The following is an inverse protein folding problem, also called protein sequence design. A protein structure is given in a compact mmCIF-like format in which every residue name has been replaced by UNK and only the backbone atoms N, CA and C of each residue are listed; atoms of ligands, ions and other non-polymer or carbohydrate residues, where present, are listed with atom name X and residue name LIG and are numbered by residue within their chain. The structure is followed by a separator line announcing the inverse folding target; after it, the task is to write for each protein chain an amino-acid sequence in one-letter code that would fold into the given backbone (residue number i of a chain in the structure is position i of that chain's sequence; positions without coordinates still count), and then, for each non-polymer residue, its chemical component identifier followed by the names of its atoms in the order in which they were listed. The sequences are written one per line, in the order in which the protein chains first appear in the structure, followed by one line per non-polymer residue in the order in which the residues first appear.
data_IF_773924986558
#
_entry.id   IF_773924986558
#
_cell.length_a   1.000
_cell.length_b   1.000
_cell.length_c   1.000
_cell.angle_alpha   90.00
_cell.angle_beta   90.00
_cell.angle_gamma   90.00
#
_symmetry.space_group_name_H-M   'P 1'
#
loop_
_entity.id
_entity.type
_entity.pdbx_description
1 polymer ?
#
# COMPACT_ATOMS: atom_id res chain seq x y z
N UNK A 1 43.75 10.77 -11.01
CA UNK A 1 42.76 12.00 -11.21
C UNK A 1 41.43 11.16 -12.37
N UNK A 2 40.97 9.94 -11.34
CA UNK A 2 40.08 9.02 -12.49
C UNK A 2 38.93 8.77 -10.98
N UNK A 3 38.59 9.39 -9.94
CA UNK A 3 37.96 8.93 -8.85
C UNK A 3 36.88 9.51 -8.62
N UNK A 4 36.17 10.49 -9.94
CA UNK A 4 34.93 11.47 -9.42
C UNK A 4 33.80 10.70 -10.45
N UNK A 5 34.22 9.90 -11.62
CA UNK A 5 32.45 9.47 -12.17
C UNK A 5 32.00 8.61 -11.55
N UNK A 6 32.08 7.87 -10.56
CA UNK A 6 31.39 6.71 -9.82
C UNK A 6 30.23 7.79 -9.18
N UNK A 7 30.08 8.91 -8.83
CA UNK A 7 29.56 9.80 -7.96
C UNK A 7 27.97 9.94 -8.58
N UNK A 8 28.09 10.00 -9.45
CA UNK A 8 26.50 10.96 -10.27
C UNK A 8 25.82 9.72 -11.18
N UNK A 9 25.56 8.32 -11.04
CA UNK A 9 24.76 7.45 -11.43
C UNK A 9 23.61 7.65 -9.85
N UNK A 10 22.78 9.04 -10.13
CA UNK A 10 21.70 9.00 -9.68
C UNK A 10 20.69 8.07 -9.66
N UNK A 11 20.56 7.49 -8.43
CA UNK A 11 19.58 6.19 -8.55
C UNK A 11 18.35 6.20 -9.02
N UNK A 12 17.65 6.07 -9.59
CA UNK A 12 16.81 6.18 -10.86
C UNK A 12 15.64 5.12 -10.03
N UNK A 13 15.89 4.30 -9.67
CA UNK A 13 14.61 3.19 -9.16
C UNK A 13 14.75 3.81 -7.83
N UNK A 14 15.67 4.49 -6.65
CA UNK A 14 15.28 4.99 -5.66
C UNK A 14 14.55 6.14 -5.98
N UNK A 15 15.12 7.46 -6.42
CA UNK A 15 14.31 8.26 -6.83
C UNK A 15 12.76 8.39 -7.26
N UNK A 16 12.28 7.52 -8.11
CA UNK A 16 11.23 6.69 -8.39
C UNK A 16 10.22 6.45 -7.35
N UNK A 17 11.07 5.85 -6.11
CA UNK A 17 10.41 5.10 -5.41
C UNK A 17 10.16 6.32 -3.77
N UNK A 18 11.03 6.95 -4.34
CA UNK A 18 10.27 8.42 -3.67
C UNK A 18 9.43 9.34 -3.73
N UNK A 19 9.33 9.39 -5.45
CA UNK A 19 8.68 10.40 -6.51
C UNK A 19 7.29 9.48 -6.10
N UNK A 20 7.20 8.30 -6.27
CA UNK A 20 5.95 7.55 -6.31
C UNK A 20 5.63 7.59 -4.82
N UNK A 21 5.82 7.17 -3.88
CA UNK A 21 5.74 7.57 -2.13
C UNK A 21 5.57 8.64 -2.35
N UNK A 22 5.60 9.87 -2.72
CA UNK A 22 4.90 11.47 -2.75
C UNK A 22 3.94 11.34 -3.30
N UNK A 23 3.78 11.22 -4.39
CA UNK A 23 2.25 11.20 -5.41
C UNK A 23 1.30 10.34 -4.59
N UNK A 24 1.28 9.04 -3.90
CA UNK A 24 0.21 8.67 -2.93
C UNK A 24 0.00 8.98 -1.55
N UNK A 25 0.86 9.71 -1.02
CA UNK A 25 0.42 10.81 0.33
C UNK A 25 -0.37 12.06 -0.37
N UNK A 26 -0.35 12.46 -1.49
CA UNK A 26 -1.09 13.72 -2.02
C UNK A 26 -2.80 12.77 -2.69
N UNK A 27 -2.98 11.52 -2.47
CA UNK A 27 -4.17 10.84 -3.00
C UNK A 27 -4.85 10.69 -2.28
N UNK A 28 -6.06 10.28 -1.74
CA UNK A 28 -7.03 10.02 -1.38
C UNK A 28 -7.29 8.27 -2.31
N UNK A 29 -6.95 8.26 -3.00
CA UNK A 29 -7.34 7.01 -4.19
C UNK A 29 -6.31 6.79 -4.66
N UNK A 30 -5.34 5.64 -3.97
CA UNK A 30 -3.95 5.04 -4.28
C UNK A 30 -4.02 4.27 -5.15
N UNK A 31 -5.01 3.41 -5.84
CA UNK A 31 -5.28 2.68 -6.92
C UNK A 31 -5.30 3.35 -8.14
N UNK A 32 -6.01 4.30 -8.33
CA UNK A 32 -6.04 5.72 -9.44
C UNK A 32 -4.66 6.20 -9.67
N UNK A 33 -3.69 6.10 -8.83
CA UNK A 33 -2.52 6.91 -8.78
C UNK A 33 -1.42 5.65 -9.12
N UNK A 34 -1.67 4.37 -8.58
CA UNK A 34 -0.85 3.33 -9.32
C UNK A 34 -1.47 3.26 -10.71
N UNK A 35 -2.22 3.00 -10.76
CA UNK A 35 -2.79 3.02 -12.77
C UNK A 35 -2.19 3.86 -13.40
N UNK A 36 -2.66 5.11 -12.92
CA UNK A 36 -1.78 5.95 -13.80
C UNK A 36 0.26 5.66 -13.83
N UNK A 37 0.66 5.57 -12.49
CA UNK A 37 2.14 5.56 -12.28
C UNK A 37 2.42 4.37 -13.59
N UNK A 38 1.50 3.13 -13.52
CA UNK A 38 2.06 2.10 -14.29
C UNK A 38 2.37 2.31 -15.52
N UNK A 39 0.95 3.39 -16.23
CA UNK A 39 0.91 3.42 -17.73
C UNK A 39 2.00 4.77 -17.85
N UNK A 40 2.03 5.51 -17.20
CA UNK A 40 3.20 6.28 -17.53
C UNK A 40 5.04 5.78 -17.15
N UNK A 41 4.72 4.99 -16.88
CA UNK A 41 6.35 4.09 -16.90
C UNK A 41 6.13 2.63 -17.40
N UNK A 42 5.02 2.42 -18.61
CA UNK A 42 5.01 1.74 -19.30
C UNK A 42 5.04 -0.02 -18.98
N UNK A 43 4.72 0.07 -17.12
CA UNK A 43 5.05 -1.01 -16.79
C UNK A 43 3.44 -2.16 -16.70
N UNK A 44 2.28 -1.51 -17.02
CA UNK A 44 1.32 -2.22 -17.67
C UNK A 44 0.43 -1.02 -17.60
N UNK A 45 -0.91 -1.84 -18.38
CA UNK A 45 -2.54 -0.86 -18.41
C UNK A 45 -3.59 -1.80 -18.60
N UNK A 46 -4.56 -0.92 -17.21
CA UNK A 46 -5.83 -1.39 -17.30
C UNK A 46 -5.89 -1.17 -16.00
N UNK A 47 -6.99 -1.87 -15.23
CA UNK A 47 -7.62 -1.39 -13.90
C UNK A 47 -6.93 -2.51 -12.63
N UNK A 48 -6.67 -1.79 -11.44
CA UNK A 48 -6.01 -2.54 -10.54
C UNK A 48 -7.53 -3.54 -9.99
N UNK A 49 -6.82 -4.74 -9.71
CA UNK A 49 -7.58 -6.12 -9.38
C UNK A 49 -7.27 -5.97 -7.68
N UNK A 50 -8.13 -6.31 -6.87
CA UNK A 50 -7.21 -7.31 -5.56
C UNK A 50 -7.51 -8.66 -5.53
N UNK A 51 -6.17 -9.37 -5.01
CA UNK A 51 -6.52 -10.60 -4.87
C UNK A 51 -6.14 -10.92 -2.77
N UNK A 52 -7.47 -11.50 -2.98
CA UNK A 52 -7.72 -11.94 -0.91
C UNK A 52 -6.63 -13.02 -1.09
N UNK A 53 -5.95 -13.04 -0.04
CA UNK A 53 -5.25 -14.32 0.52
C UNK A 53 -6.25 -14.99 1.47
N UNK A 54 -6.30 -16.41 1.18
CA UNK A 54 -7.27 -17.55 1.91
C UNK A 54 -6.37 -17.59 3.25
N UNK A 55 -7.31 -18.02 4.51
CA UNK A 55 -6.17 -17.59 5.52
C UNK A 55 -4.95 -17.81 5.78
N UNK A 56 -4.58 -16.18 5.40
CA UNK A 56 -3.01 -15.95 6.14
C UNK A 56 -3.14 -15.77 7.31
N UNK A 57 -1.91 -16.00 7.59
CA UNK A 57 -1.46 -15.93 9.22
C UNK A 57 -1.72 -14.65 9.46
N UNK A 58 -2.32 -14.80 10.91
CA UNK A 58 -2.26 -13.34 11.39
C UNK A 58 -0.95 -12.55 11.55
N UNK A 59 -1.12 -11.14 10.82
CA UNK A 59 0.02 -10.63 11.27
C UNK A 59 -0.80 -9.49 12.29
N UNK A 60 0.54 -9.68 13.81
CA UNK A 60 0.12 -8.71 14.93
C UNK A 60 0.43 -7.19 14.53
N UNK A 61 -0.79 -6.51 15.42
CA UNK A 61 -0.80 -5.06 15.41
C UNK A 61 0.58 -4.73 16.04
N UNK A 62 1.11 -3.33 15.27
CA UNK A 62 2.60 -3.01 15.89
C UNK A 62 1.42 -1.64 17.05
N UNK A 63 2.40 -1.31 18.45
CA UNK A 63 1.82 -0.34 18.97
C UNK A 63 0.89 0.85 18.13
N UNK A 64 2.03 0.93 17.65
CA UNK A 64 1.61 2.75 16.86
C UNK A 64 0.35 2.55 15.91
N UNK A 65 -0.14 1.49 15.30
CA UNK A 65 -1.28 1.22 14.66
C UNK A 65 -2.01 0.85 15.29
N UNK A 66 -1.64 0.35 16.66
CA UNK A 66 -3.11 0.17 17.61
C UNK A 66 -3.72 1.42 18.23
N UNK A 67 -2.75 2.48 18.40
CA UNK A 67 -3.00 3.69 18.86
C UNK A 67 -3.55 4.42 17.90
N UNK A 68 -3.72 4.16 16.59
CA UNK A 68 -4.39 4.78 15.08
C UNK A 68 -5.56 4.85 15.34
N UNK A 69 -6.29 3.32 16.03
CA UNK A 69 -7.25 2.46 16.07
C UNK A 69 -8.07 2.74 17.29
N UNK A 70 -7.89 3.40 18.26
CA UNK A 70 -7.86 3.99 19.10
C UNK A 70 -7.39 3.14 20.74
N UNK A 71 -6.83 2.06 20.45
CA UNK A 71 -5.85 1.33 21.34
C UNK A 71 -6.37 0.30 21.74
N UNK A 72 -8.01 -0.34 21.21
CA UNK A 72 -8.50 -1.44 21.81
C UNK A 72 -8.67 -2.42 20.30
N UNK A 73 -8.02 -3.37 20.30
CA UNK A 73 -7.96 -4.58 19.23
C UNK A 73 -9.12 -5.17 19.17
N UNK A 74 -9.84 -5.19 20.30
CA UNK A 74 -11.31 -5.75 20.28
C UNK A 74 -12.68 -5.79 19.40
N UNK A 75 -12.61 -6.80 18.04
CA UNK A 75 -13.74 -7.26 17.21
C UNK A 75 -12.82 -6.18 15.97
N UNK A 76 -11.96 -6.12 15.75
CA UNK A 76 -10.69 -5.99 15.08
C UNK A 76 -10.79 -7.66 13.86
N UNK A 77 -11.21 -7.25 12.43
CA UNK A 77 -10.82 -8.51 11.85
C UNK A 77 -9.62 -7.97 10.78
N UNK A 78 -8.64 -9.48 10.78
CA UNK A 78 -7.72 -8.90 9.76
C UNK A 78 -8.11 -9.59 8.01
N UNK A 79 -7.35 -8.53 7.09
CA UNK A 79 -7.53 -9.14 5.68
C UNK A 79 -6.10 -8.84 5.00
N UNK A 80 -5.61 -10.05 4.35
CA UNK A 80 -4.67 -9.66 3.57
C UNK A 80 -4.98 -9.54 1.92
N UNK A 81 -4.59 -9.04 1.59
CA UNK A 81 -4.64 -8.91 -0.21
C UNK A 81 -3.28 -8.68 -0.82
N UNK A 82 -3.10 -9.30 -2.26
CA UNK A 82 -2.17 -8.40 -2.94
C UNK A 82 -3.02 -7.51 -4.23
N UNK A 83 -2.42 -6.11 -3.91
CA UNK A 83 -2.84 -5.03 -5.07
C UNK A 83 -2.40 -5.70 -6.70
N UNK A 84 -3.16 -5.33 -7.42
CA UNK A 84 -2.57 -6.21 -9.00
C UNK A 84 -2.87 -5.69 -9.94
N UNK A 85 -2.14 -5.62 -11.41
CA UNK A 85 -1.85 -4.93 -12.68
C UNK A 85 -1.59 -5.90 -13.21
N UNK A 86 -2.70 -6.19 -14.28
CA UNK A 86 -2.74 -7.10 -15.41
C UNK A 86 -1.75 -8.20 -14.94
N UNK A 87 -1.82 -8.82 -13.68
CA UNK A 87 -1.42 -10.08 -13.52
C UNK A 87 -0.14 -9.47 -12.05
N UNK A 88 0.34 -8.39 -12.77
CA UNK A 88 1.53 -8.11 -11.89
C UNK A 88 1.25 -8.18 -10.16
N UNK A 89 2.06 -8.02 -9.42
CA UNK A 89 1.33 -7.70 -7.89
C UNK A 89 2.74 -6.86 -7.75
N UNK A 90 2.13 -6.05 -7.43
CA UNK A 90 2.18 -4.27 -6.78
C UNK A 90 2.49 -4.24 -6.16
N UNK A 91 1.73 -4.26 -5.03
CA UNK A 91 1.61 -4.11 -3.45
C UNK A 91 1.19 -5.35 -2.61
N UNK A 92 1.87 -5.50 -1.31
CA UNK A 92 1.60 -6.64 -0.59
C UNK A 92 0.79 -5.85 0.63
N UNK A 93 -0.58 -5.42 1.04
CA UNK A 93 -1.54 -4.62 2.15
C UNK A 93 -2.39 -5.90 3.00
N UNK A 94 -1.84 -5.13 4.30
CA UNK A 94 -2.91 -6.02 5.02
C UNK A 94 -3.57 -4.68 5.60
N UNK A 95 -4.59 -5.02 6.24
CA UNK A 95 -5.46 -4.48 6.57
C UNK A 95 -6.29 -5.19 7.93
N UNK A 96 -6.54 -4.33 9.04
CA UNK A 96 -7.00 -4.30 10.18
C UNK A 96 -8.26 -3.26 10.21
N UNK A 97 -9.44 -4.15 10.62
CA UNK A 97 -10.80 -3.28 10.40
C UNK A 97 -12.44 -3.76 11.57
N UNK A 98 -12.63 -2.65 11.27
CA UNK A 98 -14.17 -3.26 12.52
C UNK A 98 -14.86 -3.37 11.92
N UNK A 99 -15.80 -4.92 11.49
CA UNK A 99 -16.88 -4.98 10.83
C UNK A 99 -17.74 -4.37 11.23
N UNK A 100 -17.87 -4.15 12.37
CA UNK A 100 -19.32 -3.70 12.85
C UNK A 100 -19.41 -2.45 12.50
N UNK A 101 -18.89 -1.31 12.02
CA UNK A 101 -18.61 -0.32 11.64
C UNK A 101 -18.75 -0.30 10.22
N UNK A 102 -19.09 -1.29 9.76
CA UNK A 102 -19.43 -1.59 8.14
C UNK A 102 -20.61 -1.96 7.73
N UNK A 103 -21.60 -1.67 6.80
CA UNK A 103 -22.71 -2.24 6.82
C UNK A 103 -22.51 -3.75 6.13
N UNK A 104 -23.86 -4.58 6.32
CA UNK A 104 -23.46 -5.88 5.82
C UNK A 104 -22.87 -5.63 4.33
N UNK A 105 -23.64 -5.26 3.34
CA UNK A 105 -23.37 -5.48 2.11
C UNK A 105 -21.62 -4.75 1.96
N UNK A 106 -21.06 -4.13 2.72
CA UNK A 106 -19.46 -3.58 2.61
C UNK A 106 -18.90 -4.84 3.37
N UNK A 107 -19.26 -5.71 4.70
CA UNK A 107 -18.84 -6.75 4.52
C UNK A 107 -19.08 -7.66 3.49
N UNK A 108 -19.80 -8.18 3.19
CA UNK A 108 -19.85 -9.15 2.23
C UNK A 108 -19.13 -8.69 0.74
N UNK A 109 -19.20 -7.57 0.20
CA UNK A 109 -17.83 -6.88 -0.52
C UNK A 109 -16.54 -7.69 -0.18
N UNK A 110 -16.39 -7.47 1.38
CA UNK A 110 -14.63 -7.32 1.64
C UNK A 110 -14.05 -9.33 1.70
N UNK A 111 -15.32 -9.56 1.70
CA UNK A 111 -14.96 -11.07 1.92
C UNK A 111 -14.21 -11.40 -0.04
N UNK A 112 -14.58 -10.54 -1.00
CA UNK A 112 -14.72 -10.76 -2.19
C UNK A 112 -13.32 -9.98 -2.70
N UNK A 113 -12.79 -10.26 -3.38
CA UNK A 113 -11.58 -9.25 -4.66
C UNK A 113 -11.71 -7.99 -4.63
N UNK A 114 -12.53 -7.25 -3.26
CA UNK A 114 -13.19 -5.95 -4.16
C UNK A 114 -12.27 -5.01 -2.84
N UNK A 115 -11.67 -3.69 -3.75
CA UNK A 115 -10.35 -3.08 -2.79
C UNK A 115 -10.97 -2.62 -1.80
N UNK A 116 -10.68 -2.38 0.11
CA UNK A 116 -11.06 -1.90 0.62
C UNK A 116 -11.57 -0.43 0.46
N UNK A 117 -10.97 0.57 0.12
CA UNK A 117 -11.00 1.83 -0.23
C UNK A 117 -12.44 1.92 -0.58
N UNK A 118 -12.79 1.29 -2.54
CA UNK A 118 -14.15 0.72 -2.91
C UNK A 118 -14.65 1.03 -2.24
N UNK A 119 -14.61 -0.27 -1.70
CA UNK A 119 -15.87 -0.62 -0.59
C UNK A 119 -16.55 0.14 0.74
N UNK A 120 -15.71 1.03 0.75
CA UNK A 120 -15.95 1.95 1.74
C UNK A 120 -16.16 3.23 1.70
N UNK A 121 -16.27 3.66 -0.19
CA UNK A 121 -16.30 5.04 -0.66
C UNK A 121 -17.28 5.65 0.26
N UNK A 122 -18.69 5.06 0.01
CA UNK A 122 -20.15 5.50 0.31
C UNK A 122 -20.03 6.44 1.71
N UNK A 123 -18.78 5.85 2.82
CA UNK A 123 -18.78 6.08 3.94
C UNK A 123 -17.81 7.77 4.31
N UNK A 124 -17.20 8.09 3.21
CA UNK A 124 -16.49 9.12 2.93
C UNK A 124 -15.53 9.12 3.48
N UNK A 125 -15.01 7.87 4.27
CA UNK A 125 -13.68 7.88 5.28
C UNK A 125 -12.16 8.89 4.36
N UNK A 126 -11.83 8.96 5.45
CA UNK A 126 -10.69 10.04 5.03
C UNK A 126 -9.57 9.01 5.45
N UNK A 127 -8.16 8.92 4.87
CA UNK A 127 -7.20 8.33 4.76
C UNK A 127 -6.07 9.26 5.49
N UNK A 128 -5.73 8.82 6.47
CA UNK A 128 -4.27 10.13 7.41
C UNK A 128 -3.50 8.88 7.11
N UNK A 129 -2.24 9.16 6.27
CA UNK A 129 -0.95 8.56 6.26
C UNK A 129 -0.49 8.45 7.72
N UNK A 130 0.52 7.78 8.83
CA UNK A 130 0.89 8.51 10.09
C UNK A 130 2.58 7.80 10.24
N UNK A 131 2.49 6.56 8.83
CA UNK A 131 4.09 6.21 9.15
C UNK A 131 4.37 6.04 7.62
N UNK A 132 5.60 6.21 6.63
CA UNK A 132 6.28 6.47 5.61
C UNK A 132 8.10 5.63 5.66
N UNK A 133 7.70 4.31 5.88
CA UNK A 133 9.33 4.16 5.22
C UNK A 133 9.89 3.63 4.21
N UNK A 134 10.86 4.45 3.57
CA UNK A 134 11.46 3.73 2.40
C UNK A 134 12.79 2.53 2.71
N UNK A 135 12.76 2.09 2.03
CA UNK A 135 14.01 0.76 2.04
C UNK A 135 15.36 1.37 1.85
N UNK A 136 16.65 1.24 2.67
CA UNK A 136 17.85 1.71 1.73
C UNK A 136 17.95 1.89 0.30
N UNK A 137 18.60 2.86 0.37
CA UNK A 137 18.94 3.32 -1.72
C UNK A 137 19.69 1.73 -2.22
N UNK A 138 20.61 1.59 -1.67
CA UNK A 138 21.58 0.16 -2.07
C UNK A 138 20.56 -0.98 -2.28
N UNK A 139 19.47 -0.71 -1.11
CA UNK A 139 18.87 -2.17 -1.24
C UNK A 139 17.64 -2.27 -2.58
N UNK A 140 16.96 -1.11 -2.67
CA UNK A 140 16.24 -0.70 -4.22
C UNK A 140 17.26 -0.77 -5.14
N UNK A 141 18.06 -0.30 -5.36
CA UNK A 141 19.08 -0.23 -6.69
C UNK A 141 19.78 -1.74 -6.55
N UNK A 142 19.54 -2.75 -5.87
CA UNK A 142 20.19 -3.93 -6.21
C UNK A 142 18.45 -4.85 -6.35
N UNK A 143 18.16 -4.34 -5.98
CA UNK A 143 16.51 -5.02 -6.71
C UNK A 143 16.38 -4.97 -7.42
N UNK A 144 16.91 -3.48 -8.02
CA UNK A 144 16.28 -3.36 -9.59
C UNK A 144 17.12 -4.14 -10.50
N UNK A 145 18.38 -3.99 -10.32
CA UNK A 145 19.71 -4.92 -11.19
C UNK A 145 19.49 -6.27 -11.18
N UNK A 146 19.14 -7.40 -9.86
CA UNK A 146 18.92 -8.39 -9.84
C UNK A 146 17.96 -8.86 -10.49
N UNK A 147 16.84 -8.07 -10.86
CA UNK A 147 15.43 -8.38 -11.29
C UNK A 147 14.46 -8.56 -10.00
N UNK A 148 14.79 -8.24 -8.94
CA UNK A 148 13.70 -8.60 -8.05
C UNK A 148 12.35 -8.01 -7.84
N UNK A 149 11.59 -7.89 -8.54
CA UNK A 149 10.71 -7.63 -9.15
C UNK A 149 9.37 -7.54 -7.26
N UNK A 150 9.49 -8.18 -6.46
CA UNK A 150 9.02 -8.56 -5.40
C UNK A 150 9.30 -7.76 -3.96
N UNK A 151 10.57 -7.65 -4.39
CA UNK A 151 11.58 -6.90 -3.38
C UNK A 151 10.59 -5.53 -2.23
N UNK A 152 10.62 -5.19 -1.61
CA UNK A 152 9.40 -4.28 -0.84
C UNK A 152 10.71 -2.89 -0.92
N UNK A 153 10.20 -1.88 -1.45
CA UNK A 153 10.97 -0.66 -1.48
C UNK A 153 10.63 0.54 -0.86
N UNK A 154 9.15 0.65 -0.37
CA UNK A 154 8.87 1.62 0.53
C UNK A 154 7.22 0.70 1.26
N UNK A 155 6.94 1.22 2.04
CA UNK A 155 5.47 0.77 2.78
C UNK A 155 5.37 2.08 3.24
N UNK A 156 3.46 2.22 3.06
CA UNK A 156 2.97 3.07 4.39
C UNK A 156 1.97 2.81 5.12
N UNK A 157 1.97 3.01 6.69
CA UNK A 157 0.66 2.71 7.21
C UNK A 157 -0.20 3.67 7.61
N UNK A 158 -1.61 3.91 7.01
CA UNK A 158 -2.62 4.86 7.30
C UNK A 158 -3.77 4.18 8.02
N UNK A 159 -4.38 5.23 8.60
CA UNK A 159 -5.70 5.10 9.12
C UNK A 159 -6.85 5.63 8.29
N UNK A 160 -8.02 4.87 8.45
CA UNK A 160 -9.26 5.54 7.58
C UNK A 160 -9.84 5.57 8.49
N UNK A 161 -10.55 7.23 8.91
CA UNK A 161 -11.74 7.04 9.88
C UNK A 161 -12.71 7.94 8.86
N UNK A 162 -13.84 7.70 10.10
CA UNK A 162 -14.73 8.69 9.63
C UNK A 162 -14.70 10.34 9.73
N UNK A 163 -15.89 11.14 9.22
CA UNK A 163 -15.60 12.80 9.44
C UNK A 163 -15.28 13.08 11.10
N UNK A 164 -16.26 12.59 12.09
CA UNK A 164 -16.41 12.18 13.47
C UNK A 164 -14.98 12.14 13.97
N UNK A 165 -13.87 11.19 13.31
CA UNK A 165 -12.87 10.69 13.94
C UNK A 165 -12.91 9.57 14.16
N UNK A 166 -14.18 8.78 13.86
CA UNK A 166 -14.47 7.08 14.26
C UNK A 166 -13.75 6.19 13.33
N UNK A 167 -12.44 5.71 14.02
CA UNK A 167 -11.33 4.97 12.99
C UNK A 167 -12.32 3.42 12.66
N UNK A 168 -12.18 3.15 11.44
CA UNK A 168 -12.77 2.37 10.21
C UNK A 168 -11.59 1.15 10.48
N UNK A 169 -10.62 1.48 10.05
CA UNK A 169 -9.48 0.51 9.42
C UNK A 169 -8.16 0.82 9.84
N UNK A 170 -7.05 0.35 9.92
CA UNK A 170 -5.30 1.02 9.48
C UNK A 170 -5.02 -0.39 8.42
N UNK A 171 -4.74 0.26 7.09
CA UNK A 171 -4.01 -0.24 6.68
C UNK A 171 -2.42 -0.20 6.21
N UNK A 172 -1.69 -1.44 6.17
CA UNK A 172 -0.09 -1.71 6.08
C UNK A 172 0.16 -2.02 4.78
N UNK A 173 0.21 -1.04 3.85
CA UNK A 173 0.97 -1.28 2.30
C UNK A 173 2.21 -1.67 2.17
N UNK A 174 2.94 -2.46 1.42
CA UNK A 174 4.10 -2.67 0.94
C UNK A 174 4.18 -2.54 -0.01
N UNK A 175 4.96 -1.10 -0.98
CA UNK A 175 5.57 -0.98 -2.28
C UNK A 175 6.47 -2.33 -3.33
N UNK A 176 6.31 -2.86 -4.12
CA UNK A 176 7.09 -3.81 -5.08
C UNK A 176 8.01 -3.17 -5.97
N UNK A 177 9.41 -3.39 -5.95
CA UNK A 177 10.41 -2.68 -6.87
C UNK A 177 9.73 -2.94 -8.20
N UNK A 178 9.24 -4.21 -8.91
CA UNK A 178 8.34 -3.66 -10.01
C UNK A 178 7.80 -2.45 -10.31
N UNK A 179 7.76 -1.66 -9.90
CA UNK A 179 6.75 0.06 -9.42
C UNK A 179 8.01 1.14 -10.09
N UNK A 180 9.33 0.45 -9.81
CA UNK A 180 10.34 1.30 -9.95
C UNK A 180 11.30 0.79 -11.22
N UNK A 181 11.14 0.29 -11.81
CA UNK A 181 11.39 -0.72 -12.81
C UNK A 181 12.28 0.15 -14.59
#
# INVERSE_FOLDING_TARGET
MVQDVAARHVSRGFLAAEELSGRLLLTQLATRALEGWCRERGIADGHIVVRRHDAPAAEALDPTSLAALGGDPSGLTFRRVDIRLAGITLVDAANWYFPERLTPAMRERLRGDTPFGETIAALKARRTTFFVGIADRDAIEAAVRHGDAAAPIFEHRAVLALADGTPLSVVHERYRAVLVR
#
